data_IF_481366382613
#
_entry.id   IF_481366382613
#
_cell.length_a   1.000
_cell.length_b   1.000
_cell.length_c   1.000
_cell.angle_alpha   90.00
_cell.angle_beta   90.00
_cell.angle_gamma   90.00
#
_symmetry.space_group_name_H-M   'P 1'
#
loop_
_entity.id
_entity.type
_entity.pdbx_description
1 polymer ?
#
# COMPACT_ATOMS: atom_id res chain seq x y z
N UNK A 1 28.78 -3.33 21.51
CA UNK A 1 28.15 -2.15 20.86
C UNK A 1 26.86 -2.23 20.11
N UNK A 2 26.03 -1.95 20.50
CA UNK A 2 25.12 -2.58 19.85
C UNK A 2 24.66 -1.69 18.11
N UNK A 3 24.57 -2.56 17.03
CA UNK A 3 24.97 -2.04 15.23
C UNK A 3 23.79 -1.21 15.33
N UNK A 4 24.03 0.04 15.40
CA UNK A 4 22.80 0.79 14.78
C UNK A 4 22.66 0.74 13.36
N UNK A 5 21.35 -0.27 13.09
CA UNK A 5 20.27 -0.32 11.88
C UNK A 5 20.89 0.90 11.43
N UNK A 6 21.35 0.83 10.35
CA UNK A 6 21.13 1.76 9.34
C UNK A 6 20.12 2.25 8.82
N UNK A 7 19.61 2.93 9.01
CA UNK A 7 17.81 3.90 8.42
C UNK A 7 18.03 3.31 6.86
N UNK A 8 16.99 2.73 6.74
CA UNK A 8 17.18 2.10 5.23
C UNK A 8 16.14 2.70 4.73
N UNK A 9 14.94 2.98 3.05
CA UNK A 9 14.39 3.02 2.64
C UNK A 9 12.99 2.24 3.43
N UNK A 10 11.92 2.76 3.83
CA UNK A 10 10.86 1.83 3.90
C UNK A 10 10.27 2.11 2.28
N UNK A 11 10.17 1.07 1.88
CA UNK A 11 9.42 0.94 0.20
C UNK A 11 7.75 1.17 0.51
N UNK A 12 7.20 0.40 1.59
CA UNK A 12 6.55 0.21 2.00
C UNK A 12 5.50 2.32 2.48
N UNK A 13 6.18 2.49 3.27
CA UNK A 13 6.05 4.33 3.92
C UNK A 13 5.83 5.20 2.30
N UNK A 14 6.89 4.72 0.78
CA UNK A 14 7.13 6.01 -0.07
C UNK A 14 6.12 5.24 -0.72
N UNK A 15 5.68 3.88 -1.15
CA UNK A 15 4.60 3.76 -2.40
C UNK A 15 3.19 3.84 -1.56
N UNK A 16 2.91 4.10 -0.12
CA UNK A 16 1.66 4.30 0.26
C UNK A 16 1.53 6.01 0.46
N UNK A 17 1.98 6.46 0.64
CA UNK A 17 2.00 7.94 0.50
C UNK A 17 1.88 8.45 -1.17
N UNK A 18 2.67 8.02 -2.00
CA UNK A 18 2.48 8.45 -3.20
C UNK A 18 1.07 7.38 -3.80
N UNK A 19 0.55 6.85 -3.56
CA UNK A 19 -1.23 6.40 -3.53
C UNK A 19 -1.68 7.27 -3.39
N UNK A 20 -1.62 7.52 -2.09
CA UNK A 20 -2.81 8.92 -1.85
C UNK A 20 -2.24 10.07 -2.47
N UNK A 21 -1.32 10.50 -2.96
CA UNK A 21 -0.93 11.69 -3.35
C UNK A 21 -1.26 10.88 -4.95
N UNK A 22 -1.43 10.28 -5.41
CA UNK A 22 -2.33 10.10 -7.20
C UNK A 22 -3.38 10.29 -6.90
N UNK A 23 -4.56 9.79 -5.60
CA UNK A 23 -5.67 10.15 -5.64
C UNK A 23 -6.19 11.20 -5.43
N UNK A 24 -5.30 12.04 -4.59
CA UNK A 24 -5.96 13.43 -4.29
C UNK A 24 -5.25 14.50 -5.67
N UNK A 25 -3.79 14.28 -6.20
CA UNK A 25 -3.61 14.52 -7.25
C UNK A 25 -4.62 14.38 -8.10
N UNK A 26 -5.11 13.65 -8.85
CA UNK A 26 -6.00 13.22 -9.50
C UNK A 26 -7.75 14.56 -9.38
N UNK A 27 -8.08 14.47 -8.30
CA UNK A 27 -9.32 15.21 -8.05
C UNK A 27 -8.97 16.82 -8.06
N UNK A 28 -7.36 17.31 -7.66
CA UNK A 28 -7.16 18.33 -7.16
C UNK A 28 -7.06 18.56 -9.11
N UNK A 29 -6.75 17.90 -10.08
CA UNK A 29 -6.34 18.11 -11.01
C UNK A 29 -7.94 18.44 -12.26
N UNK A 30 -8.81 17.25 -11.62
CA UNK A 30 -9.94 17.66 -12.31
C UNK A 30 -11.16 18.65 -11.73
N UNK A 31 -10.75 19.38 -10.47
CA UNK A 31 -10.86 20.32 -9.86
C UNK A 31 -10.61 22.26 -10.68
N UNK A 32 -9.12 21.38 -10.51
CA UNK A 32 -8.23 22.95 -11.39
C UNK A 32 -8.82 22.90 -12.46
N UNK A 33 -9.21 22.49 -13.37
CA UNK A 33 -9.68 21.85 -15.05
C UNK A 33 -11.04 23.03 -14.84
N UNK A 34 -11.72 23.54 -13.93
CA UNK A 34 -13.27 23.85 -14.19
C UNK A 34 -12.78 25.76 -14.62
N UNK A 35 -13.59 26.08 -15.16
CA UNK A 35 -13.74 27.51 -15.50
C UNK A 35 -13.52 28.04 -14.28
N UNK A 36 -12.68 29.13 -14.21
CA UNK A 36 -12.74 30.03 -13.02
C UNK A 36 -13.92 30.17 -12.39
N UNK A 37 -15.17 30.97 -12.41
CA UNK A 37 -16.39 31.62 -12.38
C UNK A 37 -16.96 30.09 -11.23
N UNK A 38 -16.92 29.10 -11.83
CA UNK A 38 -17.30 27.43 -11.31
C UNK A 38 -16.80 27.34 -10.28
N UNK A 39 -15.22 27.58 -10.39
CA UNK A 39 -14.55 27.07 -9.20
C UNK A 39 -14.56 27.89 -7.87
N UNK A 40 -14.07 29.71 -8.29
CA UNK A 40 -14.83 30.38 -7.29
C UNK A 40 -15.94 30.23 -6.40
N UNK A 41 -17.21 29.94 -7.45
CA UNK A 41 -18.12 30.10 -6.84
C UNK A 41 -19.07 28.98 -6.20
N UNK A 42 -18.44 28.17 -6.10
CA UNK A 42 -18.48 26.66 -5.64
C UNK A 42 -17.96 26.21 -4.14
N UNK A 43 -18.59 26.28 -3.63
CA UNK A 43 -17.94 25.85 -1.75
C UNK A 43 -17.66 24.72 -1.50
N UNK A 44 -18.73 23.70 -2.35
CA UNK A 44 -18.39 22.33 -1.97
C UNK A 44 -17.01 22.63 -2.87
N UNK A 45 -16.34 22.43 -3.90
CA UNK A 45 -14.96 22.50 -4.75
C UNK A 45 -14.21 22.83 -3.98
N UNK A 46 -14.56 24.24 -3.31
CA UNK A 46 -13.39 24.85 -2.73
C UNK A 46 -13.01 24.05 -1.50
N UNK A 47 -14.20 23.40 -1.05
CA UNK A 47 -13.87 22.40 0.16
C UNK A 47 -12.76 21.39 0.13
N UNK A 48 -13.22 20.43 -0.94
CA UNK A 48 -12.88 19.60 -1.47
C UNK A 48 -11.30 19.60 -1.91
N UNK A 49 -11.40 20.76 -2.42
CA UNK A 49 -9.94 21.12 -3.01
C UNK A 49 -8.82 21.56 -1.72
N UNK A 50 -9.27 22.25 -0.47
CA UNK A 50 -8.67 22.24 0.51
C UNK A 50 -7.83 20.73 1.09
N UNK A 51 -9.06 20.01 1.26
CA UNK A 51 -8.69 18.76 1.75
C UNK A 51 -7.69 17.93 1.05
N UNK A 52 -7.73 17.93 -0.60
CA UNK A 52 -7.30 17.01 -1.51
C UNK A 52 -5.92 17.82 -1.34
N UNK A 53 -5.41 18.55 -1.40
CA UNK A 53 -4.62 19.60 -1.41
C UNK A 53 -3.16 19.12 -0.20
N UNK A 54 -4.36 19.51 1.21
CA UNK A 54 -3.62 19.11 2.30
C UNK A 54 -2.93 17.37 2.42
N UNK A 55 -4.16 16.26 1.40
CA UNK A 55 -3.72 15.26 1.35
C UNK A 55 -2.84 15.33 0.63
N UNK A 56 -2.58 15.86 -0.58
CA UNK A 56 -1.23 15.88 -1.57
C UNK A 56 0.23 16.37 -1.09
N UNK A 57 -0.04 17.43 -0.31
CA UNK A 57 1.10 18.07 0.59
C UNK A 57 1.54 17.08 1.98
N UNK A 58 0.77 16.93 2.83
CA UNK A 58 1.58 15.93 3.74
C UNK A 58 1.62 14.61 2.98
N UNK A 59 1.32 13.99 2.13
CA UNK A 59 1.70 12.58 1.97
C UNK A 59 3.17 12.71 1.12
N UNK A 60 3.58 14.05 0.32
CA UNK A 60 5.01 14.42 0.09
C UNK A 60 5.60 14.59 1.08
N UNK A 61 5.14 15.25 2.17
CA UNK A 61 6.24 15.71 3.67
C UNK A 61 6.64 14.21 4.34
N UNK A 62 5.62 13.34 3.95
CA UNK A 62 5.72 11.89 4.80
C UNK A 62 7.04 11.68 4.13
N UNK A 63 7.30 11.57 2.58
CA UNK A 63 8.09 11.00 2.16
C UNK A 63 9.40 11.49 2.37
N UNK A 64 9.47 12.89 2.56
CA UNK A 64 10.72 13.88 2.78
C UNK A 64 11.10 13.43 3.72
N UNK A 65 10.33 13.53 5.11
CA UNK A 65 11.09 13.38 6.44
C UNK A 65 11.63 12.22 6.48
N UNK A 66 10.70 11.64 6.15
CA UNK A 66 11.40 9.91 6.28
C UNK A 66 12.84 9.69 5.36
N UNK A 67 12.81 10.25 3.88
CA UNK A 67 14.15 10.27 2.88
C UNK A 67 14.87 10.85 3.46
N UNK A 68 14.54 12.02 3.79
CA UNK A 68 16.14 12.88 3.94
C UNK A 68 16.56 12.47 5.76
N UNK A 69 15.89 11.65 6.56
CA UNK A 69 16.11 11.28 7.67
C UNK A 69 17.47 10.20 7.43
N UNK A 70 17.26 8.92 6.41
CA UNK A 70 17.71 7.86 5.45
C UNK A 70 19.13 8.86 5.17
N UNK A 71 18.61 9.68 4.64
CA UNK A 71 19.66 10.17 4.09
C UNK A 71 20.94 11.45 5.13
N UNK A 72 20.29 11.80 6.41
CA UNK A 72 20.87 12.38 6.96
C UNK A 72 20.94 13.63 6.60
N UNK A 73 20.12 14.28 5.96
CA UNK A 73 19.69 15.75 6.03
C UNK A 73 19.32 16.24 6.73
N UNK A 74 19.87 17.65 6.89
CA UNK A 74 19.12 18.52 7.98
C UNK A 74 18.23 19.31 7.28
N UNK A 75 16.76 19.32 7.87
CA UNK A 75 15.74 19.69 7.21
C UNK A 75 14.31 19.95 8.04
N UNK A 76 13.92 20.88 7.85
CA UNK A 76 12.98 21.48 9.14
C UNK A 76 11.69 21.46 7.81
N UNK A 77 9.89 21.55 8.57
CA UNK A 77 8.97 21.28 7.93
C UNK A 77 8.91 22.35 6.56
N UNK A 78 9.12 23.68 6.73
CA UNK A 78 9.16 24.62 5.50
C UNK A 78 10.48 24.39 4.84
N UNK A 79 11.42 23.33 4.56
CA UNK A 79 12.03 23.35 3.69
C UNK A 79 12.33 21.84 2.89
N UNK A 80 12.28 21.14 3.68
CA UNK A 80 11.95 19.89 3.58
C UNK A 80 11.99 19.39 2.00
N UNK A 81 10.82 19.30 1.45
CA UNK A 81 10.55 19.00 0.01
C UNK A 81 11.27 19.75 -0.85
N UNK A 82 12.00 21.21 -1.26
CA UNK A 82 13.20 21.59 -1.60
C UNK A 82 14.06 21.19 -1.47
N UNK A 83 14.80 20.85 -0.37
CA UNK A 83 16.12 20.51 0.15
C UNK A 83 16.23 19.10 -0.08
N UNK A 84 15.17 18.42 -0.31
CA UNK A 84 15.16 17.04 -0.52
C UNK A 84 15.11 16.82 -2.47
N UNK A 85 14.43 17.78 -2.58
CA UNK A 85 14.53 17.43 -4.22
C UNK A 85 15.61 18.25 -4.38
N UNK A 86 16.14 19.03 -4.70
CA UNK A 86 17.43 19.85 -4.83
C UNK A 86 18.54 18.57 -4.32
N UNK A 87 18.43 18.24 -3.24
CA UNK A 87 19.68 16.93 -3.31
C UNK A 87 19.38 15.52 -4.45
N UNK A 88 17.90 14.92 -4.25
CA UNK A 88 18.28 14.12 -5.46
C UNK A 88 18.31 14.50 -7.33
N UNK A 89 18.43 15.40 -7.22
CA UNK A 89 18.66 16.00 -8.86
C UNK A 89 17.29 16.55 -9.31
N UNK A 90 16.22 17.08 -8.77
CA UNK A 90 14.77 17.41 -9.51
C UNK A 90 15.00 19.01 -10.00
N UNK A 91 15.12 18.77 -11.29
CA UNK A 91 15.20 20.42 -11.89
C UNK A 91 14.08 21.42 -11.27
N UNK A 92 13.14 21.32 -11.04
CA UNK A 92 12.33 22.28 -10.35
C UNK A 92 11.78 21.73 -9.07
N UNK A 93 12.74 21.09 -8.23
CA UNK A 93 13.34 21.66 -6.90
C UNK A 93 12.65 22.84 -6.50
N UNK A 94 13.11 24.19 -6.01
CA UNK A 94 12.48 24.93 -5.85
C UNK A 94 11.20 25.42 -5.81
N UNK A 95 10.66 24.92 -7.16
CA UNK A 95 9.20 25.11 -7.40
C UNK A 95 8.31 25.01 -5.99
N UNK A 96 8.68 23.80 -5.34
CA UNK A 96 8.25 22.51 -4.35
C UNK A 96 8.27 24.09 -3.20
N UNK A 97 8.75 24.67 -2.50
CA UNK A 97 8.91 25.99 -1.90
C UNK A 97 7.63 26.43 -2.09
N UNK A 98 6.91 27.28 -3.09
CA UNK A 98 5.79 28.11 -3.15
C UNK A 98 4.55 27.07 -2.72
N UNK A 99 4.73 25.45 -2.88
CA UNK A 99 3.70 24.39 -2.44
C UNK A 99 4.19 24.73 -0.78
N UNK A 100 5.13 24.67 -0.19
CA UNK A 100 5.30 24.97 1.12
C UNK A 100 4.80 26.46 1.91
N UNK A 101 5.08 27.33 1.40
CA UNK A 101 4.90 29.09 1.57
C UNK A 101 3.21 28.65 1.58
N UNK A 102 2.40 28.26 0.43
CA UNK A 102 1.01 28.00 0.14
C UNK A 102 0.66 27.22 1.51
N UNK A 103 0.68 26.53 1.76
CA UNK A 103 0.03 25.06 3.26
C UNK A 103 -0.01 25.93 4.05
N UNK A 104 1.35 26.10 4.34
CA UNK A 104 1.43 27.59 5.57
C UNK A 104 0.79 28.37 6.13
N UNK A 105 0.41 29.64 5.01
CA UNK A 105 -0.35 30.80 4.82
C UNK A 105 -1.78 30.14 4.92
N UNK A 106 -2.10 28.94 4.15
CA UNK A 106 -3.23 28.71 4.11
C UNK A 106 -3.76 27.54 5.61
N UNK A 107 -2.69 27.11 6.26
CA UNK A 107 -3.00 26.22 7.56
C UNK A 107 -2.77 27.80 8.88
N UNK A 108 -2.55 28.29 8.77
CA UNK A 108 -2.19 28.80 10.24
C UNK A 108 -3.40 30.04 10.32
N UNK A 109 -4.58 29.91 9.50
CA UNK A 109 -5.60 30.61 9.41
C UNK A 109 -5.69 31.79 9.58
N UNK A 110 -4.40 32.53 9.41
CA UNK A 110 -4.12 34.49 9.35
C UNK A 110 -4.48 35.21 8.15
N UNK A 111 -3.83 34.31 7.05
CA UNK A 111 -4.39 34.83 5.77
C UNK A 111 -5.63 33.84 4.45
N UNK A 112 -7.03 34.82 4.75
CA UNK A 112 -7.28 33.85 3.56
C UNK A 112 -6.84 33.41 2.06
N UNK A 113 -6.61 32.82 1.57
CA UNK A 113 -6.16 32.73 0.44
C UNK A 113 -7.15 32.93 -0.48
N UNK A 114 -7.29 33.36 -1.69
CA UNK A 114 -8.36 34.12 -2.26
C UNK A 114 -8.89 32.67 -3.08
N UNK A 115 -9.73 32.35 -3.68
CA UNK A 115 -10.26 31.43 -4.58
C UNK A 115 -9.54 31.73 -5.42
N UNK A 116 -8.96 32.54 -6.41
CA UNK A 116 -8.68 32.90 -7.70
C UNK A 116 -7.56 32.78 -7.71
N UNK A 117 -6.90 33.15 -6.68
CA UNK A 117 -4.93 32.58 -6.63
C UNK A 117 -5.02 30.79 -6.27
N UNK A 118 -5.97 30.47 -5.65
CA UNK A 118 -5.85 29.00 -5.14
C UNK A 118 -6.08 28.41 -6.75
N UNK A 119 -6.92 29.26 -7.89
CA UNK A 119 -7.41 28.30 -8.63
C UNK A 119 -6.07 28.39 -9.80
N UNK A 120 -5.70 29.37 -9.86
CA UNK A 120 -4.42 30.04 -10.52
C UNK A 120 -2.61 29.40 -10.13
N UNK A 121 -3.07 29.34 -8.85
CA UNK A 121 -1.91 28.19 -8.43
C UNK A 121 -1.66 26.83 -8.48
N UNK A 122 -3.27 26.51 -8.56
CA UNK A 122 -3.07 25.00 -8.52
C UNK A 122 -2.75 24.73 -10.27
N UNK A 123 -3.63 25.57 -11.63
CA UNK A 123 -3.46 25.03 -12.78
C UNK A 123 -1.91 25.16 -13.00
N UNK A 124 -1.04 26.35 -12.60
CA UNK A 124 0.33 26.18 -12.42
C UNK A 124 1.26 25.62 -12.02
N UNK A 125 1.26 25.00 -10.70
CA UNK A 125 2.07 24.27 -10.05
C UNK A 125 1.82 22.55 -9.83
N UNK A 126 0.42 22.09 -10.00
CA UNK A 126 0.02 21.17 -9.61
C UNK A 126 0.97 19.75 -10.32
N UNK A 127 1.43 20.03 -11.13
CA UNK A 127 2.40 19.01 -11.78
C UNK A 127 4.01 18.48 -11.13
N UNK A 128 4.01 19.56 -10.37
CA UNK A 128 5.48 19.56 -9.21
C UNK A 128 5.40 18.28 -8.31
N UNK A 129 4.11 18.13 -7.75
CA UNK A 129 3.78 17.00 -6.86
C UNK A 129 4.04 15.54 -7.75
N UNK A 130 4.01 15.57 -9.12
CA UNK A 130 4.07 14.27 -10.03
C UNK A 130 5.30 14.59 -9.94
N UNK A 131 6.25 15.26 -10.54
CA UNK A 131 7.47 15.53 -10.60
C UNK A 131 8.34 14.76 -9.01
N UNK A 132 8.36 15.76 -8.10
CA UNK A 132 8.61 15.05 -6.69
C UNK A 132 8.53 13.71 -6.82
N UNK A 133 7.47 12.80 -6.67
CA UNK A 133 6.63 11.88 -6.57
C UNK A 133 7.90 10.72 -7.59
N UNK A 134 8.09 11.20 -8.65
CA UNK A 134 9.23 10.66 -10.14
C UNK A 134 10.52 10.53 -9.67
N UNK A 135 10.36 11.97 -9.27
CA UNK A 135 12.37 12.26 -8.83
C UNK A 135 12.45 11.30 -7.17
N UNK A 136 11.39 11.59 -7.03
CA UNK A 136 11.83 9.88 -4.99
C UNK A 136 11.98 8.49 -5.86
N UNK A 137 11.04 8.52 -6.72
CA UNK A 137 10.62 6.69 -7.19
C UNK A 137 12.14 6.42 -7.52
N UNK A 138 12.93 7.10 -8.95
CA UNK A 138 13.44 7.13 -8.96
C UNK A 138 15.06 6.72 -8.41
N UNK A 139 15.48 8.23 -7.67
CA UNK A 139 16.27 7.81 -6.57
C UNK A 139 15.99 7.01 -6.14
N UNK A 140 15.49 6.54 -5.21
CA UNK A 140 15.30 5.00 -4.33
C UNK A 140 15.38 3.90 -5.32
N UNK A 141 15.36 3.52 -6.29
CA UNK A 141 15.67 2.53 -6.97
C UNK A 141 17.12 2.33 -7.53
N UNK A 142 17.38 3.82 -8.09
CA UNK A 142 18.82 3.51 -8.10
C UNK A 142 19.91 3.69 -6.90
N UNK A 143 19.11 4.19 -5.72
CA UNK A 143 20.36 3.78 -4.67
C UNK A 143 20.32 2.68 -3.94
N UNK A 144 19.25 1.62 -3.90
CA UNK A 144 18.72 0.62 -3.64
C UNK A 144 19.10 -0.54 -4.20
N UNK A 145 19.42 -0.57 -5.95
CA UNK A 145 19.02 -2.05 -7.07
C UNK A 145 17.39 -2.27 -6.85
N UNK A 146 16.66 -1.64 -6.41
CA UNK A 146 15.45 -2.43 -6.29
C UNK A 146 14.72 -2.11 -7.37
N UNK A 147 14.72 -1.92 -8.59
CA UNK A 147 13.87 -1.07 -10.10
C UNK A 147 12.65 -1.50 -9.78
N UNK A 148 12.04 -2.54 -9.10
CA UNK A 148 10.68 -2.55 -8.83
C UNK A 148 9.78 -1.85 -7.97
N UNK A 149 10.96 -1.55 -6.88
CA UNK A 149 10.23 -1.09 -5.33
C UNK A 149 9.72 -1.80 -4.71
N UNK A 150 10.05 -3.60 -4.54
CA UNK A 150 9.51 -4.59 -3.84
C UNK A 150 9.93 -4.37 -1.98
N UNK A 151 8.89 -4.30 -1.46
CA UNK A 151 8.96 -4.17 -0.09
C UNK A 151 9.31 -5.55 0.01
N UNK A 152 10.76 -6.07 0.75
CA UNK A 152 11.25 -7.25 1.17
C UNK A 152 10.40 -7.36 2.27
N UNK A 153 10.65 -6.06 3.58
CA UNK A 153 10.10 -6.04 4.60
C UNK A 153 8.47 -6.92 4.90
N UNK A 154 7.77 -5.88 4.02
CA UNK A 154 6.36 -6.60 3.99
C UNK A 154 5.67 -8.22 3.71
N UNK A 155 7.11 -8.58 2.53
CA UNK A 155 7.01 -9.52 2.17
C UNK A 155 7.58 -10.80 3.30
N UNK A 156 8.37 -10.85 4.07
CA UNK A 156 9.13 -11.26 4.83
C UNK A 156 8.02 -11.11 6.43
N UNK A 157 7.08 -10.21 6.40
CA UNK A 157 6.24 -10.11 7.78
C UNK A 157 5.30 -10.85 7.21
N UNK A 158 4.46 -10.68 5.89
CA UNK A 158 3.02 -11.74 5.51
C UNK A 158 3.59 -12.84 5.54
N UNK A 159 5.01 -13.45 5.43
CA UNK A 159 4.94 -14.94 4.53
C UNK A 159 5.13 -15.55 6.47
N UNK A 160 5.97 -14.59 7.18
CA UNK A 160 5.66 -14.72 8.46
C UNK A 160 4.65 -14.96 9.28
N UNK A 161 3.58 -14.07 9.25
CA UNK A 161 1.94 -14.74 9.48
C UNK A 161 1.74 -15.47 8.82
N UNK A 162 1.88 -15.86 7.44
CA UNK A 162 1.03 -17.27 7.14
C UNK A 162 1.66 -18.53 7.95
N UNK A 163 3.25 -18.51 7.80
CA UNK A 163 3.67 -19.61 8.62
C UNK A 163 3.26 -19.68 9.99
N UNK A 164 3.21 -18.77 10.61
CA UNK A 164 2.70 -18.86 12.05
C UNK A 164 1.35 -19.02 12.09
N UNK A 165 0.13 -18.91 11.17
CA UNK A 165 -0.93 -19.12 11.52
C UNK A 165 -1.44 -20.63 11.15
N UNK A 166 -0.35 -20.76 10.09
CA UNK A 166 -0.98 -22.47 9.17
C UNK A 166 -0.27 -22.93 10.35
N UNK A 167 0.51 -22.93 11.21
CA UNK A 167 0.96 -23.80 12.68
C UNK A 167 -0.11 -24.24 13.52
N UNK A 168 -0.23 -23.38 13.82
CA UNK A 168 -1.58 -22.63 14.84
C UNK A 168 -2.92 -23.41 14.14
N UNK A 169 -3.33 -23.19 13.01
CA UNK A 169 -4.68 -24.30 12.17
C UNK A 169 -4.19 -25.80 12.28
N UNK A 170 -2.51 -26.02 11.65
CA UNK A 170 -2.25 -27.38 11.74
C UNK A 170 -2.60 -28.16 13.46
N UNK A 171 -2.21 -27.16 14.72
CA UNK A 171 -1.96 -27.75 15.54
C UNK A 171 -3.27 -27.82 15.85
N UNK A 172 -4.84 -27.60 15.78
CA UNK A 172 -5.59 -26.96 16.25
C UNK A 172 -6.59 -28.58 15.27
N UNK A 173 -6.04 -28.37 14.29
CA UNK A 173 -6.64 -29.52 13.10
C UNK A 173 -6.13 -31.00 13.79
N UNK A 174 -4.67 -31.53 14.48
CA UNK A 174 -4.46 -32.45 14.70
C UNK A 174 -5.25 -32.76 15.66
N UNK A 175 -5.96 -32.25 16.44
CA UNK A 175 -6.38 -32.79 17.50
C UNK A 175 -7.80 -33.65 17.46
N UNK A 176 -8.00 -33.65 15.79
CA UNK A 176 -8.93 -34.49 15.33
C UNK A 176 -10.38 -33.42 15.16
N UNK A 177 -11.77 -34.18 14.66
CA UNK A 177 -12.75 -33.60 13.68
C UNK A 177 -13.55 -33.21 15.37
N UNK A 178 -13.53 -34.57 16.46
CA UNK A 178 -14.82 -34.56 17.78
C UNK A 178 -14.54 -33.60 18.31
N UNK A 179 -12.77 -33.32 18.45
CA UNK A 179 -12.36 -32.49 19.57
C UNK A 179 -12.60 -31.16 19.18
N UNK A 180 -12.24 -31.11 17.79
CA UNK A 180 -12.73 -29.71 17.19
C UNK A 180 -13.64 -29.06 17.32
N UNK A 181 -14.77 -29.80 17.00
CA UNK A 181 -16.55 -29.66 17.21
C UNK A 181 -16.63 -29.46 18.72
N UNK A 182 -16.14 -30.03 19.59
CA UNK A 182 -16.73 -30.05 20.90
C UNK A 182 -15.93 -28.88 21.85
N UNK A 183 -15.05 -28.13 21.27
CA UNK A 183 -14.51 -26.78 21.78
C UNK A 183 -14.51 -25.83 21.31
N UNK A 184 -15.28 -24.70 21.07
CA UNK A 184 -15.61 -23.76 20.54
C UNK A 184 -14.38 -23.08 20.52
N UNK A 185 -13.04 -23.02 21.91
CA UNK A 185 -11.93 -22.31 21.36
C UNK A 185 -11.21 -22.79 20.34
N UNK A 186 -11.37 -24.02 19.77
CA UNK A 186 -10.49 -24.13 18.51
C UNK A 186 -11.14 -24.33 17.26
N UNK A 187 -12.36 -23.76 17.13
CA UNK A 187 -13.46 -23.11 16.16
C UNK A 187 -12.74 -21.94 16.23
N UNK A 188 -13.23 -21.09 16.81
CA UNK A 188 -12.52 -19.56 16.82
C UNK A 188 -11.15 -19.12 16.73
N UNK A 189 -10.29 -20.26 17.13
CA UNK A 189 -9.02 -19.65 17.13
C UNK A 189 -8.50 -20.09 15.64
N UNK A 190 -8.88 -21.25 15.00
CA UNK A 190 -8.54 -21.61 13.61
C UNK A 190 -9.49 -20.76 12.76
N UNK A 191 -10.67 -20.17 12.96
CA UNK A 191 -10.99 -19.36 12.32
C UNK A 191 -10.44 -17.68 12.01
N UNK A 192 -9.85 -17.62 13.05
CA UNK A 192 -9.15 -16.48 13.39
C UNK A 192 -7.69 -16.48 12.50
N UNK A 193 -6.96 -17.36 12.84
CA UNK A 193 -5.60 -17.61 12.24
C UNK A 193 -5.89 -17.82 10.40
N UNK A 194 -7.25 -18.40 10.36
CA UNK A 194 -7.37 -18.31 8.67
C UNK A 194 -7.59 -17.32 8.13
N UNK A 195 -7.98 -16.20 8.59
CA UNK A 195 -8.25 -14.72 8.23
C UNK A 195 -7.10 -14.53 8.04
N UNK A 196 -6.11 -14.11 9.23
CA UNK A 196 -4.66 -13.87 9.66
C UNK A 196 -3.97 -14.47 8.29
N UNK A 197 -3.73 -15.93 8.19
CA UNK A 197 -3.04 -16.31 7.05
C UNK A 197 -3.39 -15.86 5.33
N UNK A 198 -4.84 -16.01 5.30
CA UNK A 198 -5.91 -15.54 4.00
C UNK A 198 -5.37 -13.76 3.87
N UNK A 199 -5.60 -13.09 5.04
CA UNK A 199 -5.29 -11.67 4.43
C UNK A 199 -3.82 -11.17 4.40
N UNK A 200 -2.84 -11.93 5.23
CA UNK A 200 -1.42 -11.96 4.92
C UNK A 200 -0.85 -12.65 3.48
N UNK A 201 -1.59 -13.56 3.00
CA UNK A 201 -1.22 -13.68 1.35
C UNK A 201 -1.58 -12.91 0.02
N UNK A 202 -3.23 -12.23 0.88
CA UNK A 202 -3.75 -11.46 -0.01
C UNK A 202 -2.77 -10.28 -0.49
N UNK A 203 -2.69 -9.54 0.73
CA UNK A 203 -1.28 -8.17 0.76
C UNK A 203 0.13 -8.52 0.10
N UNK A 204 0.54 -9.70 0.31
CA UNK A 204 1.34 -10.02 -0.55
C UNK A 204 1.30 -10.30 -2.20
N UNK A 205 -0.19 -10.64 -2.52
CA UNK A 205 -0.78 -10.88 -3.75
C UNK A 205 -0.77 -8.98 -4.23
N UNK A 206 -1.06 -8.39 -3.39
CA UNK A 206 -1.60 -7.32 -3.98
C UNK A 206 -0.15 -6.35 -3.93
N UNK A 207 0.69 -6.23 -3.41
CA UNK A 207 1.98 -5.70 -3.90
C UNK A 207 2.86 -6.41 -4.71
N UNK A 208 2.73 -7.59 -5.03
CA UNK A 208 3.31 -8.24 -6.14
C UNK A 208 2.57 -7.69 -7.51
N UNK A 209 1.81 -7.96 -7.46
CA UNK A 209 0.68 -8.29 -9.05
C UNK A 209 0.85 -7.40 -10.20
N UNK A 210 1.42 -5.74 -9.64
CA UNK A 210 1.53 -5.27 -10.31
C UNK A 210 3.30 -4.72 -10.63
N UNK A 211 3.65 -5.58 -9.97
CA UNK A 211 5.52 -5.68 -10.27
C UNK A 211 5.70 -7.13 -11.42
N UNK A 212 4.57 -8.43 -11.43
CA UNK A 212 4.43 -8.91 -12.70
C UNK A 212 3.14 -8.51 -13.75
N UNK A 213 3.09 -7.07 -13.86
CA UNK A 213 2.52 -6.37 -14.47
C UNK A 213 0.72 -6.46 -14.52
N UNK A 214 0.10 -7.54 -13.69
CA UNK A 214 -1.26 -7.10 -13.59
C UNK A 214 -1.70 -5.38 -12.47
N UNK A 215 -2.44 -4.88 -13.79
CA UNK A 215 -3.19 -4.01 -13.52
C UNK A 215 -4.19 -3.66 -13.19
N UNK A 216 -5.40 -4.66 -13.12
CA UNK A 216 -6.84 -4.38 -12.44
C UNK A 216 -6.57 -6.03 -11.99
N UNK A 217 -7.20 -5.66 -10.05
CA UNK A 217 -7.16 -6.82 -9.36
C UNK A 217 -7.93 -5.98 -8.84
N UNK A 218 -8.95 -6.52 -7.79
CA UNK A 218 -9.89 -6.16 -6.36
C UNK A 218 -8.63 -7.56 -5.68
N UNK A 219 -10.63 -8.05 -5.32
CA UNK A 219 -10.68 -9.21 -4.31
C UNK A 219 -10.53 -10.71 -4.95
N UNK A 220 -10.03 -10.48 -6.66
CA UNK A 220 -9.43 -11.67 -7.31
C UNK A 220 -8.20 -11.55 -7.15
N UNK A 221 -7.07 -10.83 -6.82
CA UNK A 221 -6.10 -10.91 -7.09
C UNK A 221 -5.30 -12.16 -6.94
N UNK A 222 -5.62 -13.44 -6.10
CA UNK A 222 -5.03 -14.28 -6.33
C UNK A 222 -5.14 -15.01 -7.53
N UNK A 223 -6.29 -14.83 -7.97
CA UNK A 223 -6.89 -15.71 -9.49
C UNK A 223 -6.02 -14.99 -10.48
N UNK A 224 -5.90 -13.81 -10.59
CA UNK A 224 -5.30 -12.76 -11.58
C UNK A 224 -3.70 -13.61 -11.22
N UNK A 225 -2.88 -13.55 -9.82
CA UNK A 225 -2.04 -14.28 -10.41
C UNK A 225 -1.92 -15.66 -10.87
N UNK A 226 -2.95 -16.34 -11.13
CA UNK A 226 -3.19 -17.63 -11.37
C UNK A 226 -2.94 -17.41 -13.09
N UNK A 227 -3.76 -16.45 -13.93
CA UNK A 227 -3.73 -16.49 -15.06
C UNK A 227 -2.48 -15.91 -15.34
N UNK A 228 -1.95 -14.72 -14.63
CA UNK A 228 -0.59 -14.91 -15.06
C UNK A 228 0.50 -15.58 -14.97
N UNK A 229 0.25 -16.72 -14.50
CA UNK A 229 1.01 -17.76 -14.50
C UNK A 229 1.92 -17.76 -13.77
N UNK A 230 2.09 -16.80 -12.29
CA UNK A 230 2.59 -16.89 -11.11
C UNK A 230 2.22 -17.73 -10.34
N UNK A 231 1.07 -18.07 -10.27
CA UNK A 231 1.10 -19.37 -9.67
C UNK A 231 0.57 -20.28 -10.42
N UNK A 232 0.98 -22.06 -10.52
CA UNK A 232 0.29 -22.81 -11.38
C UNK A 232 -0.83 -22.73 -11.20
N UNK A 233 -1.85 -22.96 -12.55
CA UNK A 233 -3.18 -23.64 -12.88
C UNK A 233 -3.48 -24.65 -11.87
N UNK A 234 -2.61 -25.37 -11.81
CA UNK A 234 -2.77 -26.67 -10.50
C UNK A 234 -3.62 -26.37 -9.22
N UNK A 235 -3.45 -25.05 -8.85
CA UNK A 235 -3.62 -24.93 -7.42
C UNK A 235 -5.06 -23.47 -7.99
N UNK A 236 -5.68 -23.62 -8.83
CA UNK A 236 -7.17 -22.80 -9.21
C UNK A 236 -8.03 -23.00 -8.54
N UNK A 237 -8.55 -24.00 -8.02
CA UNK A 237 -9.56 -24.45 -6.97
C UNK A 237 -9.12 -24.71 -5.46
N UNK A 238 -7.56 -24.67 -5.19
CA UNK A 238 -7.18 -24.46 -3.84
C UNK A 238 -7.50 -22.74 -3.62
N UNK A 239 -7.15 -22.06 -4.59
CA UNK A 239 -7.41 -20.65 -4.41
C UNK A 239 -8.69 -19.93 -4.28
N UNK A 240 -9.70 -20.45 -5.52
CA UNK A 240 -10.84 -20.94 -5.41
C UNK A 240 -11.51 -20.65 -4.10
N UNK A 241 -11.54 -22.12 -3.35
CA UNK A 241 -11.94 -22.59 -2.09
C UNK A 241 -11.21 -21.51 -1.03
N UNK A 242 -10.04 -20.99 -1.19
CA UNK A 242 -9.64 -20.35 0.16
C UNK A 242 -10.07 -19.09 0.17
N UNK A 243 -10.84 -17.81 -0.93
CA UNK A 243 -11.33 -17.11 -1.49
C UNK A 243 -12.70 -17.33 -0.72
N UNK A 244 -13.29 -17.92 -1.15
CA UNK A 244 -15.00 -18.68 -1.08
C UNK A 244 -14.86 -19.03 0.59
N UNK A 245 -14.19 -19.36 1.14
CA UNK A 245 -13.40 -19.93 2.81
C UNK A 245 -13.79 -18.15 3.60
N UNK A 246 -12.62 -17.36 2.36
CA UNK A 246 -12.61 -15.88 3.55
C UNK A 246 -14.12 -15.79 3.81
N UNK A 247 -14.38 -15.22 2.28
CA UNK A 247 -15.96 -14.57 2.18
C UNK A 247 -16.90 -15.39 2.96
N UNK A 248 -17.17 -16.03 3.41
CA UNK A 248 -18.05 -16.57 3.69
C UNK A 248 -17.77 -16.61 5.50
N UNK A 249 -16.51 -16.32 6.12
CA UNK A 249 -16.04 -16.17 7.71
C UNK A 249 -16.08 -14.64 7.44
N UNK A 250 -16.19 -13.88 7.20
CA UNK A 250 -16.40 -12.64 6.72
C UNK A 250 -18.04 -12.32 6.62
N UNK A 251 -18.70 -12.87 6.21
CA UNK A 251 -20.53 -12.39 5.36
C UNK A 251 -21.29 -12.97 7.30
N UNK A 252 -20.93 -13.02 8.32
CA UNK A 252 -21.91 -13.22 9.04
C UNK A 252 -22.54 -14.70 9.35
N UNK A 253 -22.29 -15.37 8.22
CA UNK A 253 -22.79 -16.52 8.19
C UNK A 253 -21.95 -17.64 9.22
N UNK A 254 -22.77 -18.38 10.07
CA UNK A 254 -21.70 -19.28 10.69
C UNK A 254 -21.70 -20.52 9.85
N UNK A 255 -19.92 -20.85 9.49
CA UNK A 255 -19.98 -21.89 8.90
C UNK A 255 -19.74 -22.87 10.34
N UNK A 256 -20.55 -24.51 9.70
CA UNK A 256 -20.62 -24.84 10.72
C UNK A 256 -18.83 -26.12 11.16
N UNK A 257 -18.95 -26.48 11.97
CA UNK A 257 -17.94 -27.00 12.72
C UNK A 257 -16.72 -27.82 12.17
N UNK A 258 -17.73 -28.63 11.51
CA UNK A 258 -17.09 -29.85 10.36
C UNK A 258 -16.96 -29.56 9.11
N UNK A 259 -17.87 -28.30 8.36
CA UNK A 259 -17.29 -28.09 7.16
C UNK A 259 -16.29 -27.30 7.48
N UNK A 260 -15.98 -26.35 8.52
CA UNK A 260 -14.45 -25.54 8.59
C UNK A 260 -13.32 -26.81 8.73
N UNK A 261 -14.08 -27.25 9.71
CA UNK A 261 -12.87 -28.51 9.90
C UNK A 261 -11.75 -28.98 8.36
N UNK A 262 -12.91 -29.71 7.77
CA UNK A 262 -12.92 -30.35 6.17
C UNK A 262 -11.92 -28.83 4.96
N UNK A 263 -13.03 -27.97 4.86
CA UNK A 263 -12.25 -26.92 4.69
C UNK A 263 -10.53 -26.27 5.22
N UNK A 264 -10.61 -26.17 6.19
CA UNK A 264 -9.19 -26.03 6.68
C UNK A 264 -8.19 -27.22 6.84
N UNK A 265 -8.88 -28.18 6.74
CA UNK A 265 -7.66 -29.61 6.25
C UNK A 265 -7.53 -29.42 5.19
N UNK A 266 -8.33 -29.16 3.75
CA UNK A 266 -7.64 -29.54 2.95
C UNK A 266 -7.25 -27.51 2.28
N UNK A 267 -6.89 -26.70 2.32
CA UNK A 267 -6.33 -25.04 2.03
C UNK A 267 -5.32 -25.03 3.13
N UNK A 268 -5.21 -25.19 4.06
CA UNK A 268 -4.53 -24.89 5.02
C UNK A 268 -2.75 -25.55 4.46
N UNK A 269 -2.61 -26.65 4.40
CA UNK A 269 -1.32 -27.06 3.63
C UNK A 269 -1.27 -26.57 2.47
N UNK A 270 -1.92 -26.03 1.77
CA UNK A 270 -2.13 -25.28 -0.08
C UNK A 270 -1.15 -23.26 0.86
N UNK A 271 -1.45 -23.03 1.28
CA UNK A 271 -0.56 -21.96 1.81
C UNK A 271 0.88 -21.82 1.55
N UNK A 272 1.61 -22.45 1.82
CA UNK A 272 2.77 -22.68 1.64
C UNK A 272 3.22 -22.98 0.68
N UNK A 273 2.70 -24.27 0.16
CA UNK A 273 3.10 -24.38 -1.38
C UNK A 273 2.83 -23.18 -2.69
N UNK A 274 1.78 -22.05 -2.05
CA UNK A 274 1.62 -21.13 -3.42
C UNK A 274 2.21 -19.78 -2.90
N UNK A 275 2.47 -19.74 -1.90
CA UNK A 275 3.67 -18.49 -1.15
C UNK A 275 5.38 -18.93 -1.54
N UNK A 276 5.28 -20.29 -1.71
CA UNK A 276 6.49 -20.93 -2.37
C UNK A 276 6.61 -20.53 -4.16
N UNK A 277 5.47 -21.03 -5.19
CA UNK A 277 5.24 -20.68 -5.58
C UNK A 277 5.36 -19.07 -6.61
N UNK A 278 4.94 -18.04 -5.52
CA UNK A 278 5.25 -17.01 -5.72
C UNK A 278 6.48 -16.23 -5.31
N UNK A 279 7.37 -16.90 -4.63
CA UNK A 279 8.66 -16.62 -3.99
C UNK A 279 9.71 -17.26 -5.28
N UNK A 280 9.45 -18.49 -5.93
CA UNK A 280 9.75 -18.80 -6.82
C UNK A 280 9.92 -17.65 -8.33
N UNK A 281 8.34 -17.32 -8.61
CA UNK A 281 8.35 -16.36 -9.78
C UNK A 281 9.03 -15.35 -9.48
N UNK A 282 9.16 -14.41 -8.19
CA UNK A 282 9.81 -13.32 -7.52
C UNK A 282 11.19 -13.39 -8.41
N UNK A 283 11.61 -14.71 -8.13
CA UNK A 283 13.42 -14.41 -7.70
C UNK A 283 13.43 -14.80 -9.61
N UNK A 284 12.72 -15.27 -10.32
CA UNK A 284 13.01 -15.31 -11.60
C UNK A 284 12.73 -13.91 -12.23
N UNK A 285 11.52 -13.27 -11.48
CA UNK A 285 11.07 -11.71 -12.11
C UNK A 285 12.71 -11.11 -12.03
N UNK A 286 13.71 -11.25 -11.02
CA UNK A 286 14.54 -10.53 -10.23
C UNK A 286 15.97 -10.47 -10.95
N UNK A 287 16.10 -11.56 -11.81
CA UNK A 287 17.07 -11.81 -12.63
C UNK A 287 17.33 -11.34 -14.12
#
# INVERSE_FOLDING_TARGET
MASRKRKDFKISLIVEAFHNLEKSYMDLKKHASLPEEEFISNRLVLDRVRIDLNLAFESCMRVCRHVSTVLGLRTSSKDCLRTLALHIGMEEGDKLQRFTELYFTYRDLKDAVSPKELHKFLKENLFVFKEFARAVVEFVKERTGNRLLIDFELLNEKAKFIKDSVKKIEFVLSQGPEEFRKKPMYYDRAKYFYQVAYDSLFDICKHLAPKFGIRKFGDDCLSKMIEAGIIPDIYYMDVFTMTNLKNRLISTWEVPPEELYEKLSQVAPKFKLIVKEISDSLKRLLK
#
